data_IF_318682964481
#
_entry.id   IF_318682964481
#
_cell.length_a   1.000
_cell.length_b   1.000
_cell.length_c   1.000
_cell.angle_alpha   90.00
_cell.angle_beta   90.00
_cell.angle_gamma   90.00
#
_symmetry.space_group_name_H-M   'P 1'
#
loop_
_entity.id
_entity.type
_entity.pdbx_description
1 polymer ?
#
# COMPACT_ATOMS: atom_id res chain seq x y z
N UNK A 1 18.99 6.56 7.21
CA UNK A 1 18.07 6.37 7.35
C UNK A 1 16.83 7.81 7.11
N UNK A 2 16.17 7.39 6.38
CA UNK A 2 15.58 8.87 5.64
C UNK A 2 14.61 9.83 6.88
N UNK A 3 14.75 11.11 6.81
CA UNK A 3 13.92 11.90 7.52
C UNK A 3 12.42 11.30 7.93
N UNK A 4 11.92 11.08 6.71
CA UNK A 4 10.66 10.26 7.01
C UNK A 4 10.86 9.08 7.24
N UNK A 5 11.53 8.03 7.45
CA UNK A 5 11.37 6.64 8.23
C UNK A 5 11.57 7.47 9.91
N UNK A 6 12.47 7.84 10.13
CA UNK A 6 12.85 8.58 11.56
C UNK A 6 11.90 9.20 11.95
N UNK A 7 10.85 9.89 11.25
CA UNK A 7 9.45 10.71 11.83
C UNK A 7 8.28 10.14 11.84
N UNK A 8 8.38 8.74 11.11
CA UNK A 8 7.01 8.12 10.86
C UNK A 8 7.38 6.99 12.27
N UNK A 9 8.46 6.75 12.69
CA UNK A 9 8.46 5.64 13.86
C UNK A 9 8.32 6.44 15.04
N UNK A 10 8.68 7.76 14.97
CA UNK A 10 8.28 8.74 15.93
C UNK A 10 6.98 8.99 16.62
N UNK A 11 6.49 9.22 15.51
CA UNK A 11 4.83 9.01 15.92
C UNK A 11 4.26 7.73 16.08
N UNK A 12 4.58 6.49 15.90
CA UNK A 12 3.96 5.14 15.98
C UNK A 12 4.45 5.24 17.17
N UNK A 13 5.91 5.56 17.89
CA UNK A 13 6.06 5.35 19.18
C UNK A 13 5.28 6.04 20.12
N UNK A 14 4.52 7.23 19.83
CA UNK A 14 3.26 8.22 20.47
C UNK A 14 2.08 7.78 20.08
N UNK A 15 1.91 7.15 19.52
CA UNK A 15 0.69 6.93 18.87
C UNK A 15 0.45 5.01 19.87
N UNK A 16 1.39 4.17 20.01
CA UNK A 16 1.40 3.18 21.05
C UNK A 16 0.94 3.59 22.30
N UNK A 17 1.88 4.62 22.96
CA UNK A 17 1.71 5.57 24.34
C UNK A 17 0.03 5.62 24.35
N UNK A 18 -0.46 5.88 23.80
CA UNK A 18 -2.14 6.39 23.81
C UNK A 18 -2.96 5.85 23.46
N UNK A 19 -2.90 4.31 23.01
CA UNK A 19 -3.77 3.50 22.90
C UNK A 19 -4.25 2.86 24.40
N UNK A 20 -5.03 3.46 24.62
CA UNK A 20 -5.72 2.48 26.28
C UNK A 20 -6.38 1.13 26.09
N UNK A 21 -6.36 -0.15 26.74
CA UNK A 21 -7.49 -0.68 26.83
C UNK A 21 -7.07 -2.14 26.15
N UNK A 22 -6.40 -2.21 25.17
CA UNK A 22 -5.79 -3.56 24.13
C UNK A 22 -4.32 -3.58 24.25
N UNK A 23 -3.34 -4.61 24.32
CA UNK A 23 -2.20 -4.54 23.62
C UNK A 23 -1.91 -4.24 21.69
N UNK A 24 -1.64 -3.28 21.23
CA UNK A 24 -1.42 -2.56 20.24
C UNK A 24 -1.03 -3.82 20.03
N UNK A 25 -0.85 -3.57 18.60
CA UNK A 25 -0.37 -4.64 17.55
C UNK A 25 1.18 -4.38 17.42
N UNK A 26 1.62 -4.81 16.64
CA UNK A 26 3.65 -3.98 16.63
C UNK A 26 3.25 -3.01 15.10
N UNK A 27 3.26 -2.21 15.81
CA UNK A 27 3.40 -1.19 14.82
C UNK A 27 4.71 -0.83 13.94
N UNK A 28 5.10 -1.39 12.69
CA UNK A 28 6.51 -0.98 12.44
C UNK A 28 6.67 -0.73 11.17
N UNK A 29 7.80 -0.24 10.99
CA UNK A 29 8.40 0.24 9.52
C UNK A 29 9.59 0.19 9.02
N UNK A 30 9.84 -0.75 7.83
CA UNK A 30 11.07 -1.27 7.43
C UNK A 30 12.00 -0.59 6.50
N UNK A 31 12.84 -0.73 7.79
CA UNK A 31 13.82 0.11 6.54
C UNK A 31 14.10 -0.44 5.03
N UNK A 32 14.88 0.96 3.68
CA UNK A 32 14.92 0.41 2.49
C UNK A 32 15.84 -0.68 2.68
N UNK A 33 15.60 -1.79 1.76
CA UNK A 33 16.35 -2.74 1.16
C UNK A 33 16.64 -2.34 -0.23
N UNK A 34 18.12 -2.55 -0.26
CA UNK A 34 18.62 -2.28 -1.86
C UNK A 34 17.91 -3.30 -2.57
N UNK A 35 17.05 -3.48 -3.78
CA UNK A 35 16.49 -4.21 -4.75
C UNK A 35 16.32 -3.24 -5.60
N UNK A 36 16.54 -4.42 -7.09
CA UNK A 36 17.00 -3.82 -8.34
C UNK A 36 15.31 -3.66 -8.81
N UNK A 37 14.93 -2.30 -9.48
CA UNK A 37 14.42 -1.76 -10.34
C UNK A 37 13.24 -3.15 -10.43
N UNK A 38 11.79 -2.44 -10.42
CA UNK A 38 10.47 -2.52 -10.74
C UNK A 38 9.57 -1.30 -10.47
N UNK A 39 8.49 -1.22 -10.69
CA UNK A 39 7.56 -0.29 -11.02
C UNK A 39 7.64 0.55 -9.34
N UNK A 40 7.74 -0.03 -8.37
CA UNK A 40 7.92 0.48 -7.25
C UNK A 40 8.89 0.52 -6.22
N UNK A 41 10.01 0.56 -7.53
CA UNK A 41 11.64 1.32 -6.88
C UNK A 41 11.33 2.73 -6.09
N UNK A 42 10.53 3.98 -6.32
CA UNK A 42 10.29 4.90 -5.76
C UNK A 42 10.02 4.73 -4.50
N UNK A 43 9.00 4.03 -3.65
CA UNK A 43 8.30 3.50 -2.53
C UNK A 43 9.81 3.01 -1.96
N UNK A 44 9.90 1.76 -2.87
CA UNK A 44 11.09 0.78 -1.73
C UNK A 44 12.21 1.48 -1.27
N UNK A 45 12.66 2.46 -2.33
CA UNK A 45 13.57 3.89 -1.60
C UNK A 45 13.74 4.25 -0.32
N UNK A 46 12.33 4.56 -0.30
CA UNK A 46 12.01 5.12 1.14
C UNK A 46 11.62 4.50 2.25
N UNK A 47 11.21 3.45 2.26
CA UNK A 47 10.48 2.01 3.04
C UNK A 47 10.31 0.90 2.61
N UNK A 48 10.72 -0.15 3.42
CA UNK A 48 11.22 -1.60 3.03
C UNK A 48 9.67 -2.33 3.21
N UNK A 49 8.57 -1.72 3.68
CA UNK A 49 7.41 -2.16 3.94
C UNK A 49 7.25 -1.65 5.37
N UNK A 50 5.75 -1.42 5.80
CA UNK A 50 4.60 -0.69 7.03
C UNK A 50 3.97 -1.84 7.74
N UNK A 51 3.84 -2.03 8.47
CA UNK A 51 1.94 -2.99 9.22
C UNK A 51 1.98 -2.29 10.40
N UNK A 52 0.89 -1.33 10.32
CA UNK A 52 0.00 -0.74 11.16
C UNK A 52 -1.44 -1.31 11.49
N UNK A 53 -0.99 -2.03 12.47
CA UNK A 53 -2.99 -2.63 12.71
C UNK A 53 -3.32 -2.21 13.53
N UNK A 54 -3.24 -1.22 14.18
CA UNK A 54 -3.74 -0.22 15.06
C UNK A 54 -4.34 1.00 14.43
N UNK A 55 -3.58 1.70 13.20
CA UNK A 55 -4.10 2.70 12.56
C UNK A 55 -5.43 2.18 11.84
N UNK A 56 -6.37 2.59 12.27
CA UNK A 56 -7.72 2.28 11.84
C UNK A 56 -7.92 0.98 11.52
N UNK A 57 -8.68 0.72 10.18
CA UNK A 57 -8.62 -0.87 10.16
C UNK A 57 -7.19 -1.60 10.25
N UNK A 58 -6.45 -1.01 9.78
CA UNK A 58 -4.78 -1.83 9.55
C UNK A 58 -4.55 -1.19 7.76
N UNK A 59 -3.73 -0.60 8.25
CA UNK A 59 -2.79 0.01 7.13
C UNK A 59 -1.26 -0.94 6.91
N UNK A 60 -1.58 -1.26 5.69
CA UNK A 60 -0.25 -2.06 5.42
C UNK A 60 0.51 -1.46 4.38
N UNK A 61 2.01 -1.47 3.92
CA UNK A 61 2.75 -1.51 3.09
C UNK A 61 3.25 -2.72 2.80
N UNK A 62 3.22 -3.89 1.87
CA UNK A 62 3.63 -4.86 1.23
C UNK A 62 5.03 -4.54 1.37
N UNK A 63 5.98 -5.63 1.78
CA UNK A 63 7.47 -5.69 1.16
C UNK A 63 7.62 -6.02 0.05
N UNK A 64 8.73 -5.67 -0.37
CA UNK A 64 8.96 -5.52 -1.99
C UNK A 64 8.97 -7.50 -2.34
N UNK A 65 9.16 -8.20 -1.57
CA UNK A 65 8.94 -10.01 -2.23
C UNK A 65 7.48 -9.81 -2.19
N UNK A 66 6.76 -9.31 -1.12
CA UNK A 66 5.48 -9.57 -1.70
C UNK A 66 4.69 -8.92 -2.00
N UNK A 67 4.77 -7.82 -2.48
CA UNK A 67 4.69 -7.09 -4.02
C UNK A 67 4.34 -7.73 -4.92
N UNK A 68 5.80 -8.58 -5.34
CA UNK A 68 6.72 -9.09 -6.30
C UNK A 68 5.62 -10.66 -6.63
N UNK A 69 4.83 -11.42 -5.66
CA UNK A 69 3.83 -11.59 -6.02
C UNK A 69 2.07 -11.70 -5.69
N UNK A 70 2.09 -10.34 -6.27
CA UNK A 70 0.89 -10.26 -6.00
C UNK A 70 -0.44 -10.72 -7.16
N UNK A 71 0.42 -11.11 -8.44
CA UNK A 71 -0.43 -11.91 -9.04
C UNK A 71 -0.62 -13.16 -8.30
N UNK A 72 -0.23 -13.94 -7.83
CA UNK A 72 -0.13 -15.26 -6.87
C UNK A 72 -1.33 -15.14 -6.18
N UNK A 73 -1.46 -14.06 -5.47
CA UNK A 73 -2.25 -13.16 -4.25
C UNK A 73 -3.33 -13.53 -4.78
N UNK A 74 -3.71 -13.76 -6.50
CA UNK A 74 -5.04 -12.76 -6.69
C UNK A 74 -5.26 -11.04 -6.57
N UNK A 75 -3.97 -10.43 -6.57
CA UNK A 75 -4.24 -8.88 -6.35
C UNK A 75 -4.65 -8.43 -7.72
N UNK A 76 -5.51 -7.06 -7.85
CA UNK A 76 -5.99 -6.60 -9.41
C UNK A 76 -3.96 -6.40 -10.07
N UNK A 77 -4.01 -6.47 -11.28
CA UNK A 77 -2.84 -6.36 -12.02
C UNK A 77 -3.06 -5.21 -13.25
N UNK A 78 -4.78 -4.87 -13.37
CA UNK A 78 -5.56 -3.66 -14.10
C UNK A 78 -6.76 -3.19 -13.61
N UNK A 79 -7.13 -2.01 -13.89
CA UNK A 79 -8.42 -1.31 -13.58
C UNK A 79 -9.53 -0.94 -15.17
N UNK A 80 -10.13 -2.28 -15.24
CA UNK A 80 -11.16 -1.77 -16.31
C UNK A 80 -10.32 -3.04 -17.45
N UNK A 81 -9.64 -3.53 -17.42
CA UNK A 81 -8.79 -4.07 -18.29
C UNK A 81 -7.62 -3.13 -19.13
N UNK A 82 -8.00 -2.10 -18.74
CA UNK A 82 -6.74 -0.74 -20.00
C UNK A 82 -5.47 -0.48 -19.07
N UNK A 83 -6.17 0.39 -17.95
CA UNK A 83 -4.89 0.57 -16.78
C UNK A 83 -3.94 -0.06 -16.40
N UNK A 84 -2.87 -0.69 -16.72
CA UNK A 84 -1.64 -1.59 -15.71
C UNK A 84 -1.61 -0.70 -14.51
N UNK A 85 -1.66 -1.77 -13.67
CA UNK A 85 -1.16 -0.98 -12.19
C UNK A 85 0.08 -2.19 -11.55
N UNK A 86 0.54 -2.02 -10.17
CA UNK A 86 0.86 -2.60 -9.35
C UNK A 86 0.20 -2.15 -7.59
N UNK A 87 0.21 -2.99 -7.54
CA UNK A 87 -0.63 -3.27 -5.73
C UNK A 87 0.76 -2.99 -4.72
N UNK A 88 0.89 -2.44 -4.04
CA UNK A 88 2.10 -2.27 -3.19
C UNK A 88 1.30 -2.26 -1.57
N UNK A 89 0.12 -2.00 -1.51
CA UNK A 89 -0.70 -1.74 0.19
C UNK A 89 -1.93 -1.79 0.28
N UNK A 90 -2.52 -1.81 1.54
CA UNK A 90 -3.95 -2.16 1.87
C UNK A 90 -4.21 -1.27 2.60
N UNK A 91 -5.37 -0.83 2.70
CA UNK A 91 -6.13 -0.12 4.27
C UNK A 91 -6.68 -0.95 5.15
N UNK A 92 -6.95 -2.25 5.39
CA UNK A 92 -6.75 -3.70 6.20
C UNK A 92 -8.49 -3.24 6.22
N UNK A 93 -9.40 -2.74 5.42
CA UNK A 93 -10.78 -2.86 4.90
C UNK A 93 -10.89 -3.46 3.70
N UNK A 94 -10.03 -3.89 2.94
CA UNK A 94 -10.03 -4.77 1.79
C UNK A 94 -9.72 -3.68 0.37
N UNK A 95 -9.61 -2.40 0.90
CA UNK A 95 -8.91 -1.45 -0.15
C UNK A 95 -7.55 -1.55 -0.20
N UNK A 96 -7.40 -1.17 -1.31
CA UNK A 96 -5.87 -1.81 -2.10
C UNK A 96 -5.03 0.14 -2.80
N UNK A 97 -3.97 0.05 -2.48
CA UNK A 97 -2.87 1.00 -2.78
C UNK A 97 -2.14 0.62 -3.89
N UNK A 98 -2.35 1.25 -4.73
CA UNK A 98 -1.28 0.59 -6.70
C UNK A 98 -0.68 2.03 -6.75
N UNK A 99 0.22 1.50 -7.43
CA UNK A 99 0.89 2.65 -8.66
C UNK A 99 -0.02 2.21 -10.05
N UNK A 100 0.43 3.10 -10.70
CA UNK A 100 -0.10 3.18 -12.03
C UNK A 100 0.70 2.88 -12.92
N UNK A 101 1.10 2.04 -13.77
CA UNK A 101 2.42 1.76 -14.51
C UNK A 101 2.99 2.99 -15.58
N UNK A 102 2.08 3.32 -15.89
CA UNK A 102 2.01 4.49 -17.28
C UNK A 102 2.44 5.95 -16.70
N UNK A 103 2.28 6.02 -14.97
CA UNK A 103 1.94 7.19 -15.17
C UNK A 103 3.11 7.73 -13.47
N UNK A 104 3.04 6.41 -12.95
CA UNK A 104 3.39 6.38 -11.70
C UNK A 104 2.85 7.11 -10.30
N UNK A 105 1.55 7.46 -11.03
CA UNK A 105 0.57 7.90 -9.96
C UNK A 105 0.02 7.07 -9.04
N UNK A 106 -0.27 7.38 -7.55
CA UNK A 106 -0.83 6.15 -6.75
C UNK A 106 -1.93 6.51 -6.15
N UNK A 107 -2.67 5.55 -7.05
CA UNK A 107 -4.18 4.96 -7.03
C UNK A 107 -4.48 4.54 -5.62
N UNK A 108 -5.44 4.35 -4.93
CA UNK A 108 -6.52 3.88 -4.35
C UNK A 108 -8.09 3.11 -4.94
N UNK A 109 -7.92 1.68 -4.73
CA UNK A 109 -8.80 0.96 -5.15
C UNK A 109 -9.51 0.82 -4.08
N UNK A 110 -11.13 1.31 -4.31
CA UNK A 110 -11.75 0.53 -2.71
C UNK A 110 -12.37 -0.62 -2.47
N UNK A 111 -12.71 -1.36 -1.36
CA UNK A 111 -13.18 -2.67 -1.06
C UNK A 111 -13.97 -3.18 -1.38
N UNK A 112 -15.24 -2.26 -2.11
CA UNK A 112 -16.43 -2.60 -3.16
C UNK A 112 -16.03 -3.00 -4.50
N UNK A 113 -14.90 -2.45 -5.33
CA UNK A 113 -14.94 -3.34 -6.66
C UNK A 113 -14.51 -4.31 -7.13
N UNK A 114 -15.60 -4.98 -7.76
CA UNK A 114 -15.27 -6.20 -8.19
C UNK A 114 -13.70 -6.58 -8.93
N UNK A 115 -13.08 -7.79 -8.18
CA UNK A 115 -12.25 -8.44 -9.02
C UNK A 115 -12.35 -9.55 -9.60
N UNK A 116 -11.75 -9.45 -10.76
CA UNK A 116 -12.01 -11.24 -12.20
C UNK A 116 -11.17 -10.54 -13.07
N UNK A 117 -10.28 -11.72 -13.36
CA UNK A 117 -9.26 -12.25 -13.92
C UNK A 117 -7.71 -11.27 -13.65
N UNK A 118 -7.75 -11.12 -12.68
CA UNK A 118 -6.85 -10.11 -12.03
C UNK A 118 -7.47 -8.55 -12.79
N UNK A 119 -8.52 -8.62 -12.93
CA UNK A 119 -8.64 -7.13 -13.56
C UNK A 119 -9.51 -6.21 -12.64
N UNK A 120 -9.32 -5.47 -12.09
CA UNK A 120 -10.62 -4.20 -10.61
C UNK A 120 -11.01 -3.97 -11.36
N UNK A 121 -12.42 -3.91 -11.49
CA UNK A 121 -13.81 -2.86 -12.28
C UNK A 121 -14.39 -1.85 -11.23
N UNK A 122 -14.57 -0.89 -11.57
CA UNK A 122 -14.89 0.37 -10.80
C UNK A 122 -16.28 0.40 -11.59
N UNK A 123 -17.18 1.27 -10.83
CA UNK A 123 -18.90 1.50 -11.05
C UNK A 123 -18.99 3.11 -10.01
N UNK A 124 -20.11 3.29 -10.05
CA UNK A 124 -20.12 4.52 -9.41
C UNK A 124 -20.00 4.79 -8.19
N UNK A 125 -19.73 3.42 -7.24
CA UNK A 125 -19.78 3.26 -6.28
C UNK A 125 -18.30 2.93 -5.30
N UNK A 126 -17.32 2.61 -6.39
CA UNK A 126 -16.05 2.18 -5.97
C UNK A 126 -15.06 2.39 -7.23
N UNK A 127 -15.31 4.03 -7.93
CA UNK A 127 -14.46 4.95 -8.72
C UNK A 127 -12.92 4.62 -7.77
N UNK A 128 -12.05 4.68 -8.54
CA UNK A 128 -10.45 4.39 -8.22
C UNK A 128 -10.20 6.35 -8.08
N UNK A 129 -9.22 6.27 -7.20
CA UNK A 129 -8.94 7.79 -6.69
C UNK A 129 -7.57 8.25 -6.55
N UNK A 130 -6.74 8.68 -7.12
CA UNK A 130 -5.54 9.39 -7.30
C UNK A 130 -5.47 9.87 -6.19
N UNK A 131 -4.57 9.60 -5.26
CA UNK A 131 -4.28 9.90 -3.99
C UNK A 131 -2.49 10.18 -3.82
N UNK A 132 -1.63 10.51 -4.71
CA UNK A 132 -0.79 11.16 -4.71
C UNK A 132 -0.24 11.11 -6.06
N UNK A 133 1.06 11.98 -6.89
CA UNK A 133 0.70 11.82 -8.13
C UNK A 133 2.64 11.99 -7.96
N UNK A 134 3.20 11.23 -9.10
CA UNK A 134 4.74 11.11 -9.67
C UNK A 134 4.85 12.47 -9.60
N UNK A 135 5.67 13.98 -9.09
CA UNK A 135 6.25 14.85 -9.46
C UNK A 135 7.88 15.08 -10.16
#
# INVERSE_FOLDING_TARGET
>A
MSDWLRDTRALLAHLSESLLGYPPGLNEVLEPEHQEADDLTAIYSRCGGASLPDVWNGYFIDTPARARTASARAEPLSIDGERAISVFGSDGGGGRFAIARDTGAVLYLPSGGAVSKSTYWQDERNEVREVASSG
#
